data_IF_251151068047
#
_entry.id   IF_251151068047
#
_cell.length_a   1.000
_cell.length_b   1.000
_cell.length_c   1.000
_cell.angle_alpha   90.00
_cell.angle_beta   90.00
_cell.angle_gamma   90.00
#
_symmetry.space_group_name_H-M   'P 1'
#
loop_
_entity.id
_entity.type
_entity.pdbx_description
1 polymer ?
#
# COMPACT_ATOMS: atom_id res chain seq x y z
N UNK A 1 -11.30 -16.29 -17.36
CA UNK A 1 -10.04 -15.77 -17.63
C UNK A 1 -10.08 -15.84 -16.06
N UNK A 2 -8.76 -16.00 -15.76
CA UNK A 2 -7.91 -15.42 -14.60
C UNK A 2 -8.51 -14.11 -14.09
N UNK A 3 -8.22 -14.37 -13.01
CA UNK A 3 -8.96 -13.22 -12.19
C UNK A 3 -7.24 -12.40 -11.79
N UNK A 4 -7.18 -11.19 -11.65
CA UNK A 4 -6.32 -9.87 -11.59
C UNK A 4 -5.49 -10.70 -10.16
N UNK A 5 -4.17 -10.97 -9.94
CA UNK A 5 -3.92 -10.90 -8.36
C UNK A 5 -3.42 -9.19 -8.19
N UNK A 6 -3.81 -9.31 -7.00
CA UNK A 6 -3.34 -7.87 -6.60
C UNK A 6 -2.27 -8.31 -4.74
N UNK A 7 -1.51 -7.63 -5.13
CA UNK A 7 -0.83 -7.56 -3.99
C UNK A 7 -0.81 -5.57 -3.48
N UNK A 8 -1.04 -5.69 -1.47
CA UNK A 8 -1.22 -4.59 -0.74
C UNK A 8 -0.02 -4.30 -0.09
N UNK A 9 0.45 -2.89 -0.36
CA UNK A 9 1.91 -2.65 0.09
C UNK A 9 1.57 -1.32 1.25
N UNK A 10 2.30 -1.36 2.36
CA UNK A 10 2.34 -0.33 3.66
C UNK A 10 3.60 0.29 3.00
N UNK A 11 3.38 1.59 3.21
CA UNK A 11 4.78 2.61 3.74
C UNK A 11 4.23 3.57 4.83
N UNK A 12 5.19 4.21 5.20
CA UNK A 12 4.83 5.40 6.15
C UNK A 12 3.59 5.80 6.59
N UNK A 13 2.67 5.45 7.07
CA UNK A 13 1.09 5.44 7.02
C UNK A 13 0.48 5.02 8.77
N UNK A 14 -0.83 4.74 8.87
CA UNK A 14 -1.49 4.56 9.62
C UNK A 14 -2.10 3.84 9.86
N UNK A 15 -2.07 3.39 7.84
CA UNK A 15 -2.65 1.83 7.54
C UNK A 15 -4.33 1.68 7.69
N UNK A 16 -4.68 2.79 7.64
CA UNK A 16 -6.18 3.23 7.78
C UNK A 16 -6.79 3.31 6.59
N UNK A 17 -6.43 2.88 5.54
CA UNK A 17 -7.20 3.13 4.28
C UNK A 17 -6.76 1.68 3.48
N UNK A 18 -6.69 0.02 4.01
CA UNK A 18 -6.45 -0.48 4.14
C UNK A 18 -7.31 -1.05 5.22
N UNK A 19 -7.08 -0.77 6.64
CA UNK A 19 -8.36 -0.70 7.37
C UNK A 19 -9.85 -0.71 6.99
N UNK A 20 -10.19 0.26 5.93
CA UNK A 20 -11.21 0.82 5.26
C UNK A 20 -11.90 -0.34 4.60
N UNK A 21 -10.52 -1.28 3.85
CA UNK A 21 -10.91 -2.27 2.86
C UNK A 21 -11.38 -3.78 3.37
N UNK A 22 -11.37 -3.55 4.74
CA UNK A 22 -11.58 -4.82 5.55
C UNK A 22 -12.80 -4.40 6.26
N UNK A 23 -13.22 -3.53 5.96
CA UNK A 23 -14.18 -2.59 6.86
C UNK A 23 -15.43 -2.75 6.14
N UNK A 24 -15.52 -3.21 4.63
CA UNK A 24 -16.09 -3.24 3.32
C UNK A 24 -17.62 -4.38 4.08
N UNK A 25 -17.27 -4.76 4.98
CA UNK A 25 -18.49 -6.28 5.40
C UNK A 25 -19.00 -6.84 4.60
N UNK A 26 -20.46 -7.45 3.57
CA UNK A 26 -20.86 -8.06 3.22
C UNK A 26 -19.90 -7.81 1.60
N UNK A 27 -20.02 -6.32 1.48
CA UNK A 27 -19.30 -5.93 -0.24
C UNK A 27 -18.24 -6.39 -0.56
N UNK A 28 -17.37 -6.89 0.58
CA UNK A 28 -15.61 -7.05 0.26
C UNK A 28 -15.96 -8.48 -0.37
N UNK A 29 -16.90 -9.26 0.08
CA UNK A 29 -17.21 -10.39 -0.45
C UNK A 29 -17.42 -10.57 -2.16
N UNK A 30 -17.44 -9.21 -2.64
CA UNK A 30 -17.75 -9.05 -4.22
C UNK A 30 -16.50 -8.72 -4.33
N UNK A 31 -15.46 -7.89 -3.71
CA UNK A 31 -14.02 -7.82 -3.83
C UNK A 31 -13.32 -8.91 -3.96
N UNK A 32 -13.14 -9.63 -3.03
CA UNK A 32 -12.51 -11.05 -3.30
C UNK A 32 -12.79 -12.26 -4.17
N UNK A 33 -14.33 -11.73 -4.70
CA UNK A 33 -14.96 -12.48 -5.33
C UNK A 33 -14.20 -12.41 -6.65
N UNK A 34 -13.73 -11.11 -7.16
CA UNK A 34 -13.36 -10.28 -8.61
C UNK A 34 -12.29 -10.19 -8.69
N UNK A 35 -11.23 -10.60 -7.69
CA UNK A 35 -9.74 -10.71 -7.74
C UNK A 35 -9.46 -11.64 -7.07
N UNK A 36 -7.62 -11.86 -7.31
CA UNK A 36 -6.88 -13.19 -6.42
C UNK A 36 -5.92 -12.03 -5.39
N UNK A 37 -5.96 -12.08 -3.97
CA UNK A 37 -4.98 -11.24 -3.31
C UNK A 37 -4.10 -12.33 -3.12
N UNK A 38 -3.00 -12.07 -3.16
CA UNK A 38 -1.67 -12.52 -2.97
C UNK A 38 -0.89 -12.51 -2.13
N UNK A 39 -0.71 -11.11 -1.85
CA UNK A 39 0.02 -10.43 -0.61
C UNK A 39 -0.78 -9.17 0.02
N UNK A 40 -1.03 -9.45 1.71
CA UNK A 40 -1.86 -8.48 2.05
C UNK A 40 -2.11 -8.90 3.53
N UNK A 41 -0.22 -7.59 4.11
CA UNK A 41 -0.31 -7.98 5.81
C UNK A 41 -0.95 -7.85 6.98
N UNK A 42 -2.49 -7.37 6.65
CA UNK A 42 -3.21 -7.26 7.56
C UNK A 42 -4.20 -8.27 7.42
N UNK A 43 -4.49 -9.33 6.31
CA UNK A 43 -5.63 -10.31 6.22
C UNK A 43 -4.90 -11.29 5.97
N UNK A 44 -4.06 -11.47 5.42
CA UNK A 44 -3.00 -13.13 4.77
C UNK A 44 -1.57 -12.90 5.42
N UNK A 45 -0.78 -14.18 5.95
CA UNK A 45 0.35 -14.58 5.99
C UNK A 45 0.98 -14.50 5.00
N UNK A 46 0.48 -15.43 3.91
CA UNK A 46 1.29 -15.71 2.68
C UNK A 46 1.74 -14.18 1.77
N UNK A 47 2.73 -14.92 0.76
CA UNK A 47 2.87 -13.51 -0.03
C UNK A 47 3.70 -14.42 -1.09
N UNK A 48 3.48 -13.58 -2.73
CA UNK A 48 3.56 -13.73 -3.70
C UNK A 48 4.49 -12.78 -4.29
N UNK A 49 5.78 -12.80 -5.02
CA UNK A 49 6.34 -11.89 -5.48
C UNK A 49 5.55 -11.71 -7.44
N UNK A 50 4.72 -12.56 -8.19
CA UNK A 50 4.19 -12.38 -8.92
C UNK A 50 2.51 -11.72 -8.28
N UNK A 51 2.50 -10.76 -8.79
CA UNK A 51 1.17 -9.95 -9.10
C UNK A 51 1.12 -8.80 -9.98
N UNK A 52 -0.51 -8.23 -10.65
CA UNK A 52 -0.76 -7.87 -11.80
C UNK A 52 -0.79 -6.39 -11.12
N UNK A 53 -1.65 -6.33 -10.30
CA UNK A 53 -1.62 -5.15 -9.60
C UNK A 53 -0.95 -4.79 -8.34
N UNK A 54 -0.44 -3.38 -8.20
CA UNK A 54 0.06 -3.54 -6.36
C UNK A 54 -0.46 -2.22 -6.00
N UNK A 55 -1.18 -2.52 -4.97
CA UNK A 55 -1.65 -1.39 -4.46
C UNK A 55 -0.86 -0.84 -3.17
N UNK A 56 -0.59 0.38 -3.00
CA UNK A 56 0.37 1.22 -2.29
C UNK A 56 -0.59 2.06 -1.52
N UNK A 57 -0.21 1.84 -0.45
CA UNK A 57 -0.75 3.14 1.02
C UNK A 57 0.64 3.49 1.91
N UNK A 58 0.59 4.62 2.18
CA UNK A 58 1.39 5.42 3.19
C UNK A 58 2.58 6.26 2.06
N UNK A 59 3.49 6.97 2.97
CA UNK A 59 4.25 7.81 2.38
C UNK A 59 5.54 7.23 2.43
N UNK A 60 6.67 7.74 1.00
CA UNK A 60 8.01 7.30 1.39
C UNK A 60 8.69 8.45 1.86
N UNK A 61 9.61 7.80 3.11
CA UNK A 61 10.36 8.51 3.77
C UNK A 61 11.55 8.41 4.21
N UNK A 62 11.68 6.91 4.03
CA UNK A 62 13.53 6.98 4.11
C UNK A 62 14.11 6.59 2.23
N UNK A 63 15.34 6.40 2.12
CA UNK A 63 15.64 5.92 0.90
C UNK A 63 15.42 4.21 0.80
N UNK A 64 15.38 3.46 2.05
CA UNK A 64 14.89 2.15 1.89
C UNK A 64 14.05 2.37 1.38
N UNK A 65 12.65 2.97 1.35
CA UNK A 65 10.98 2.98 1.36
C UNK A 65 10.89 3.08 -0.60
N UNK A 66 12.35 3.84 -0.69
CA UNK A 66 12.31 4.29 -2.06
C UNK A 66 12.54 3.14 -2.90
N UNK A 67 13.65 2.02 -2.63
CA UNK A 67 14.22 0.94 -3.44
C UNK A 67 13.12 -0.52 -3.18
N UNK A 68 12.43 -0.27 -2.35
CA UNK A 68 11.03 -1.38 -1.90
C UNK A 68 9.79 -0.72 -3.12
N UNK A 69 9.78 0.67 -2.89
CA UNK A 69 8.28 0.75 -4.14
C UNK A 69 9.14 0.95 -5.24
N UNK A 70 10.08 0.96 -5.93
CA UNK A 70 10.99 0.22 -7.68
C UNK A 70 10.87 -1.31 -7.70
N UNK A 71 11.16 -1.84 -6.61
CA UNK A 71 10.77 -3.03 -6.72
C UNK A 71 9.61 -4.01 -7.25
N UNK A 72 8.31 -3.28 -6.13
CA UNK A 72 7.24 -3.64 -6.51
C UNK A 72 6.55 -2.65 -7.75
N UNK A 73 6.86 -1.68 -8.38
CA UNK A 73 6.76 -1.07 -9.08
C UNK A 73 7.43 -1.91 -10.68
N UNK A 74 8.39 -2.43 -10.46
CA UNK A 74 8.80 -3.26 -11.62
C UNK A 74 8.29 -4.55 -11.59
N UNK A 75 7.29 -5.02 -10.61
CA UNK A 75 7.21 -6.34 -10.79
C UNK A 75 5.36 -6.00 -11.10
N UNK A 76 4.87 -5.21 -10.69
CA UNK A 76 3.37 -4.51 -10.90
C UNK A 76 3.12 -4.52 -12.60
N UNK A 77 1.82 -4.49 -13.16
CA UNK A 77 1.52 -4.06 -14.49
C UNK A 77 1.23 -3.15 -13.98
N UNK A 78 -0.05 -2.57 -13.35
CA UNK A 78 -0.57 -1.73 -12.71
C UNK A 78 -0.40 -0.94 -11.68
N UNK A 79 0.39 0.07 -10.92
CA UNK A 79 0.63 0.54 -9.68
C UNK A 79 -0.59 1.62 -9.05
N UNK A 80 -1.15 1.33 -7.93
CA UNK A 80 -2.15 2.32 -7.26
C UNK A 80 -1.78 3.04 -5.94
N UNK A 81 -1.51 4.50 -5.56
CA UNK A 81 -1.59 4.83 -4.46
C UNK A 81 -2.78 5.01 -3.95
N UNK A 82 -2.89 4.37 -2.92
CA UNK A 82 -4.30 4.26 -2.02
C UNK A 82 -4.41 5.00 -0.98
N UNK A 83 -4.99 6.33 -0.62
CA UNK A 83 -5.23 7.18 0.54
C UNK A 83 -4.08 8.40 0.40
N UNK A 84 -4.60 9.70 1.31
CA UNK A 84 -4.07 10.55 0.90
C UNK A 84 -2.18 10.91 1.05
N UNK A 85 -2.00 9.69 2.28
CA UNK A 85 -0.53 9.59 2.14
C UNK A 85 0.34 9.05 0.84
N UNK A 86 -0.61 7.84 0.17
CA UNK A 86 0.74 7.86 -0.95
C UNK A 86 0.71 8.81 -1.57
N UNK A 87 -0.65 9.65 -1.60
CA UNK A 87 -0.99 10.02 -3.33
C UNK A 87 -0.47 11.90 -3.54
N UNK A 88 -0.20 12.30 -2.29
CA UNK A 88 0.10 13.58 -1.52
C UNK A 88 1.18 13.76 -0.41
N UNK A 89 1.60 12.79 0.20
CA UNK A 89 2.37 12.74 0.89
C UNK A 89 1.82 13.02 2.49
N UNK A 90 0.19 13.46 2.43
CA UNK A 90 -0.77 13.15 3.59
C UNK A 90 -0.30 14.37 4.67
N UNK A 91 -0.34 13.73 5.73
CA UNK A 91 -0.41 14.67 7.20
C UNK A 91 1.37 13.98 7.47
N UNK A 92 2.15 13.10 7.24
CA UNK A 92 3.36 12.65 7.37
C UNK A 92 4.18 13.65 6.60
N UNK A 93 3.68 14.39 5.64
CA UNK A 93 4.90 15.60 4.64
C UNK A 93 4.49 16.55 5.87
N UNK A 94 3.82 16.78 6.38
CA UNK A 94 4.29 18.19 8.27
C UNK A 94 5.33 18.38 8.49
N UNK A 95 6.20 16.87 8.70
CA UNK A 95 7.33 17.20 9.55
C UNK A 95 8.17 17.58 7.97
N UNK A 96 7.69 17.90 6.78
CA UNK A 96 8.54 18.57 6.20
C UNK A 96 9.16 20.05 5.97
N UNK A 97 8.27 20.32 6.99
CA UNK A 97 8.16 22.27 7.42
C UNK A 97 9.27 22.13 8.28
N UNK A 98 9.87 21.51 8.71
CA UNK A 98 10.89 21.13 9.79
C UNK A 98 12.33 20.82 9.50
N UNK A 99 13.37 21.09 10.58
CA UNK A 99 14.54 20.66 10.25
C UNK A 99 14.40 18.85 10.61
N UNK A 100 15.20 18.22 10.06
CA UNK A 100 14.92 16.54 10.33
C UNK A 100 15.40 15.96 11.65
N UNK A 101 16.18 17.22 11.95
CA UNK A 101 16.31 16.14 13.43
C UNK A 101 15.55 16.99 14.53
N UNK A 102 15.21 17.95 14.50
CA UNK A 102 14.11 18.38 15.23
C UNK A 102 12.74 17.51 15.40
N UNK A 103 12.61 16.56 14.17
CA UNK A 103 10.92 16.26 14.22
C UNK A 103 11.86 14.63 14.84
N UNK A 104 12.92 13.84 14.28
CA UNK A 104 13.61 12.76 15.39
C UNK A 104 13.12 12.43 16.90
N UNK A 105 13.92 13.49 17.30
CA UNK A 105 13.69 13.87 19.07
C UNK A 105 12.39 13.63 19.63
#
# INVERSE_FOLDING_TARGET
MNKPRIAIFDFACCEGCQLQIVNLEEEILDLVGSVDVVEWREAMSEKSHEYDIAIVEGSITRPADEERLWIIRSRAKILIALGACAATGGINKLKNNFDLQDVKE
#
